data_IF_315695208142
#
_entry.id   IF_315695208142
#
_cell.length_a   1.000
_cell.length_b   1.000
_cell.length_c   1.000
_cell.angle_alpha   90.00
_cell.angle_beta   90.00
_cell.angle_gamma   90.00
#
_symmetry.space_group_name_H-M   'P 1'
#
loop_
_entity.id
_entity.type
_entity.pdbx_description
1 polymer ?
#
# COMPACT_ATOMS: atom_id res chain seq x y z
N UNK A 1 19.37 -54.04 14.36
CA UNK A 1 20.87 -54.40 13.52
C UNK A 1 20.53 -52.93 12.55
N UNK A 2 21.42 -51.73 12.87
CA UNK A 2 21.81 -50.56 12.05
C UNK A 2 22.78 -51.28 10.88
N UNK A 3 22.18 -50.79 9.74
CA UNK A 3 23.63 -50.63 8.58
C UNK A 3 22.74 -49.96 7.37
N UNK A 4 22.43 -48.42 7.16
CA UNK A 4 22.60 -47.61 6.38
C UNK A 4 22.70 -46.10 6.62
N UNK A 5 23.09 -45.75 7.86
CA UNK A 5 23.27 -44.69 7.94
C UNK A 5 24.95 -44.42 7.14
N UNK A 6 25.72 -43.35 6.67
CA UNK A 6 26.83 -43.22 6.22
C UNK A 6 26.82 -43.54 4.53
N UNK A 7 25.83 -42.80 4.13
CA UNK A 7 26.60 -41.53 2.77
C UNK A 7 25.35 -40.11 2.08
N UNK A 8 25.56 -39.49 3.22
CA UNK A 8 24.97 -38.14 2.42
C UNK A 8 25.22 -36.98 3.64
N UNK A 9 26.56 -37.21 3.96
CA UNK A 9 26.66 -36.12 5.24
C UNK A 9 27.53 -35.16 3.84
N UNK A 10 26.87 -33.52 3.73
CA UNK A 10 27.32 -32.59 2.95
C UNK A 10 26.19 -32.72 1.77
N UNK A 11 24.87 -32.14 2.17
CA UNK A 11 25.41 -29.95 1.87
C UNK A 11 24.53 -29.43 2.80
N UNK A 12 25.45 -28.90 4.04
CA UNK A 12 25.04 -27.76 4.72
C UNK A 12 23.88 -27.12 4.13
N UNK A 13 22.87 -26.48 5.00
CA UNK A 13 22.06 -25.64 5.32
C UNK A 13 22.63 -24.47 4.74
N UNK A 14 22.00 -24.14 3.34
CA UNK A 14 21.56 -22.29 2.91
C UNK A 14 20.22 -22.38 2.09
N UNK A 15 19.52 -21.92 3.13
CA UNK A 15 17.97 -21.22 2.33
C UNK A 15 18.47 -19.78 2.22
N UNK A 16 18.93 -19.48 0.97
CA UNK A 16 19.69 -18.01 1.18
C UNK A 16 18.06 -16.96 1.11
N UNK A 17 18.24 -15.86 2.10
CA UNK A 17 17.34 -15.13 2.31
C UNK A 17 17.70 -14.09 0.86
N UNK A 18 16.45 -14.27 -0.03
CA UNK A 18 16.98 -13.20 -1.46
C UNK A 18 16.21 -11.81 -0.90
N UNK A 19 17.06 -11.11 -0.72
CA UNK A 19 17.05 -9.33 -0.14
C UNK A 19 17.09 -9.10 -1.50
N UNK A 20 16.35 -8.07 -2.20
CA UNK A 20 16.00 -7.77 -3.08
C UNK A 20 16.31 -6.12 -3.42
N UNK A 21 17.98 -6.13 -3.55
CA UNK A 21 18.49 -4.71 -3.38
C UNK A 21 18.28 -4.16 -4.82
N UNK A 22 17.64 -3.04 -4.30
CA UNK A 22 16.73 -1.47 -5.31
C UNK A 22 18.58 -1.25 -5.80
N UNK A 23 18.79 -1.05 -7.00
CA UNK A 23 20.08 -0.14 -7.60
C UNK A 23 20.29 0.83 -7.00
N UNK A 24 21.52 1.55 -6.59
CA UNK A 24 21.81 2.71 -6.18
C UNK A 24 21.64 3.79 -7.11
N UNK A 25 20.73 4.59 -6.87
CA UNK A 25 21.07 5.96 -8.01
C UNK A 25 22.23 6.14 -7.66
N UNK A 26 22.88 6.15 -9.09
CA UNK A 26 24.12 6.90 -9.42
C UNK A 26 24.23 8.25 -9.76
N UNK A 27 23.27 9.01 -8.47
CA UNK A 27 23.12 10.35 -8.95
C UNK A 27 24.45 10.70 -8.69
N UNK A 28 25.15 11.13 -10.00
CA UNK A 28 26.22 12.08 -10.28
C UNK A 28 25.45 13.69 -9.87
N UNK A 29 26.67 13.88 -9.32
CA UNK A 29 26.15 15.61 -8.43
C UNK A 29 26.01 16.18 -9.96
N UNK A 30 25.03 17.28 -9.63
CA UNK A 30 23.89 18.10 -10.26
C UNK A 30 24.55 18.67 -11.82
N UNK A 31 23.72 18.16 -12.59
CA UNK A 31 23.43 18.49 -14.05
C UNK A 31 23.06 19.69 -13.63
N UNK A 32 24.01 20.64 -12.73
CA UNK A 32 23.10 21.82 -12.99
C UNK A 32 23.60 22.87 -14.68
N UNK A 33 22.64 23.09 -15.18
CA UNK A 33 23.01 23.42 -16.50
C UNK A 33 23.50 24.90 -16.19
N UNK A 34 24.09 25.30 -16.62
CA UNK A 34 24.83 26.54 -16.61
C UNK A 34 23.74 27.23 -17.21
N UNK A 35 23.06 28.31 -17.26
CA UNK A 35 22.65 29.43 -18.26
C UNK A 35 23.67 29.76 -18.61
N UNK A 36 23.86 30.03 -20.59
CA UNK A 36 25.03 30.04 -21.05
C UNK A 36 24.58 31.97 -20.73
N UNK A 37 25.62 32.39 -19.96
CA UNK A 37 25.90 33.77 -20.28
C UNK A 37 26.94 33.73 -20.99
N UNK A 38 27.84 34.00 -22.02
CA UNK A 38 28.49 34.48 -22.70
C UNK A 38 29.17 35.51 -22.20
N UNK A 39 30.21 35.83 -21.14
CA UNK A 39 30.78 36.78 -21.01
C UNK A 39 32.64 36.16 -20.78
N UNK A 40 33.92 36.52 -21.85
CA UNK A 40 35.25 36.06 -21.79
C UNK A 40 35.79 36.83 -20.91
N UNK A 41 36.04 36.46 -19.60
CA UNK A 41 37.82 36.71 -19.32
C UNK A 41 37.88 36.46 -18.25
N UNK A 42 38.83 35.45 -17.91
CA UNK A 42 39.96 35.45 -17.17
C UNK A 42 40.24 35.72 -15.68
N UNK A 43 40.57 34.80 -15.00
CA UNK A 43 41.97 34.91 -13.85
C UNK A 43 41.53 33.79 -12.69
N UNK A 44 42.53 33.21 -12.84
CA UNK A 44 43.33 32.03 -11.77
C UNK A 44 43.19 32.90 -9.94
N UNK A 45 42.50 32.18 -9.25
CA UNK A 45 42.76 32.87 -7.94
C UNK A 45 43.10 31.36 -7.42
N UNK A 46 44.02 30.76 -6.53
CA UNK A 46 44.16 29.76 -5.31
C UNK A 46 43.22 30.36 -4.26
N UNK A 47 43.16 29.71 -3.75
CA UNK A 47 42.28 29.93 -2.41
C UNK A 47 42.04 28.37 -1.28
N UNK A 48 43.17 28.33 -0.09
CA UNK A 48 43.07 27.66 0.66
C UNK A 48 41.80 27.73 1.71
N UNK A 49 40.62 26.58 2.22
CA UNK A 49 39.69 26.62 2.78
C UNK A 49 39.22 25.82 3.49
N UNK A 50 39.88 25.17 4.61
CA UNK A 50 38.75 24.49 6.01
C UNK A 50 38.14 23.07 5.78
N UNK A 51 38.09 22.30 6.99
CA UNK A 51 37.18 21.09 6.71
C UNK A 51 35.90 21.45 6.79
N UNK A 52 35.21 20.78 5.77
CA UNK A 52 33.80 21.07 5.31
C UNK A 52 32.72 20.59 6.38
N UNK A 53 32.47 21.50 7.31
CA UNK A 53 31.07 21.00 8.14
C UNK A 53 30.43 20.68 7.17
N UNK A 54 29.40 19.19 7.16
CA UNK A 54 28.18 19.11 6.76
C UNK A 54 27.41 19.30 7.61
N UNK A 55 26.40 20.51 7.02
CA UNK A 55 25.74 21.15 8.08
C UNK A 55 24.11 19.96 7.58
N UNK A 56 23.57 19.12 8.94
CA UNK A 56 22.46 18.13 8.55
C UNK A 56 21.06 18.94 8.67
N UNK A 57 20.40 18.77 7.42
CA UNK A 57 19.16 18.97 7.61
C UNK A 57 18.08 18.75 8.64
N UNK A 58 17.12 19.30 8.98
CA UNK A 58 16.81 18.63 10.06
C UNK A 58 15.17 18.57 9.52
N UNK A 59 14.51 17.61 9.65
CA UNK A 59 13.57 18.10 9.04
C UNK A 59 12.46 18.41 9.81
N UNK A 60 11.67 20.05 9.87
CA UNK A 60 10.95 19.88 10.95
C UNK A 60 9.36 19.03 10.55
N UNK A 61 9.16 18.52 12.34
CA UNK A 61 7.86 17.99 12.13
C UNK A 61 6.55 18.93 11.30
N UNK A 62 5.76 18.80 10.34
CA UNK A 62 4.70 19.17 9.79
C UNK A 62 3.55 18.59 11.35
N UNK A 63 2.19 19.48 11.70
CA UNK A 63 1.00 19.32 12.54
C UNK A 63 0.66 17.99 11.94
N UNK A 64 0.07 16.83 12.01
CA UNK A 64 -0.91 16.03 11.47
C UNK A 64 -1.85 16.57 10.92
N UNK A 65 -2.23 15.95 9.82
CA UNK A 65 -3.67 16.64 8.80
C UNK A 65 -4.85 16.45 9.96
N UNK A 66 -5.59 16.98 10.52
CA UNK A 66 -6.92 17.56 10.78
C UNK A 66 -8.27 17.10 9.98
N UNK A 67 -8.82 15.98 10.07
CA UNK A 67 -10.55 15.64 9.06
C UNK A 67 -11.07 16.98 9.32
N UNK A 68 -11.94 17.26 7.85
CA UNK A 68 -12.78 18.44 8.23
C UNK A 68 -14.45 18.09 8.51
N UNK A 69 -14.38 16.57 8.54
CA UNK A 69 -15.88 15.71 8.76
C UNK A 69 -14.97 14.27 9.08
N UNK A 70 -15.60 13.79 10.55
CA UNK A 70 -15.62 12.03 11.00
C UNK A 70 -14.95 11.44 10.42
N UNK A 71 -13.81 10.55 10.28
CA UNK A 71 -13.47 9.56 9.34
C UNK A 71 -14.72 8.55 8.59
N UNK A 72 -14.53 8.07 7.71
CA UNK A 72 -15.22 7.25 7.34
C UNK A 72 -14.38 5.86 8.07
N UNK A 73 -15.96 4.62 8.84
CA UNK A 73 -15.42 3.38 9.03
C UNK A 73 -14.67 2.57 8.24
N UNK A 74 -13.69 2.03 9.00
CA UNK A 74 -12.72 1.32 8.57
C UNK A 74 -13.05 -0.25 8.48
N UNK A 75 -14.44 -0.59 8.53
CA UNK A 75 -15.11 -1.83 8.43
C UNK A 75 -15.43 -2.15 6.80
N UNK A 76 -14.56 -3.48 6.48
CA UNK A 76 -14.41 -3.35 5.41
C UNK A 76 -15.82 -3.81 4.33
N UNK A 77 -16.49 -2.99 3.73
CA UNK A 77 -17.20 -3.46 2.89
C UNK A 77 -17.99 -4.59 2.40
N UNK A 78 -17.32 -5.97 3.11
CA UNK A 78 -17.53 -7.00 2.36
C UNK A 78 -19.04 -7.59 1.84
N UNK A 79 -18.83 -8.54 1.08
CA UNK A 79 -20.42 -9.13 0.22
C UNK A 79 -21.19 -9.95 1.94
N UNK A 80 -22.33 -9.74 1.90
CA UNK A 80 -22.93 -9.78 3.21
C UNK A 80 -23.34 -11.38 3.28
N UNK A 81 -23.38 -11.98 2.16
CA UNK A 81 -22.59 -14.08 2.00
C UNK A 81 -22.44 -14.08 0.69
N UNK A 82 -21.61 -15.14 0.64
CA UNK A 82 -20.77 -15.98 -0.12
C UNK A 82 -21.85 -16.85 -0.86
N UNK A 83 -21.39 -17.51 -2.27
CA UNK A 83 -21.61 -19.30 -2.16
C UNK A 83 -22.06 -20.11 -1.18
N UNK A 84 -21.37 -20.09 -0.14
CA UNK A 84 -21.64 -21.19 1.00
C UNK A 84 -22.57 -20.68 1.93
N UNK A 85 -22.62 -19.78 1.63
CA UNK A 85 -24.15 -19.06 2.68
C UNK A 85 -25.48 -19.82 2.56
N UNK A 86 -26.28 -20.18 3.69
CA UNK A 86 -27.68 -20.37 3.72
C UNK A 86 -28.46 -19.33 4.32
N UNK A 87 -29.88 -19.23 3.52
CA UNK A 87 -30.66 -18.08 3.50
C UNK A 87 -31.36 -17.70 5.42
N UNK A 88 -32.50 -16.93 5.42
CA UNK A 88 -32.57 -16.08 4.41
C UNK A 88 -31.81 -15.21 3.93
N UNK A 89 -32.05 -14.32 2.77
CA UNK A 89 -30.95 -13.53 2.19
C UNK A 89 -31.28 -12.19 2.45
N UNK A 90 -31.96 -11.46 3.20
CA UNK A 90 -32.47 -10.22 3.35
C UNK A 90 -31.63 -8.92 3.00
N UNK A 91 -32.82 -8.13 2.80
CA UNK A 91 -32.26 -7.03 2.57
C UNK A 91 -31.85 -5.94 3.65
N UNK A 92 -31.31 -6.60 4.30
CA UNK A 92 -30.69 -5.68 5.88
C UNK A 92 -29.98 -5.68 5.91
N UNK A 93 -28.81 -4.45 6.09
CA UNK A 93 -27.50 -4.39 6.81
C UNK A 93 -27.34 -3.41 8.03
N UNK A 94 -27.16 -4.13 9.41
CA UNK A 94 -27.04 -3.80 10.48
C UNK A 94 -28.47 -3.51 10.89
N UNK A 95 -28.22 -1.95 11.51
CA UNK A 95 -30.00 -1.04 11.61
C UNK A 95 -30.55 -1.00 10.40
N UNK A 96 -30.32 -0.76 9.28
CA UNK A 96 -31.15 -0.57 8.21
C UNK A 96 -31.20 -1.24 7.39
N UNK A 97 -32.18 -1.46 6.67
CA UNK A 97 -33.23 -2.11 5.68
C UNK A 97 -34.90 -2.48 6.72
N UNK A 98 -35.67 -3.82 6.22
CA UNK A 98 -36.29 -4.48 6.65
C UNK A 98 -36.27 -6.09 6.03
N UNK A 99 -37.14 -6.83 6.73
CA UNK A 99 -37.25 -7.83 6.31
C UNK A 99 -38.08 -7.97 4.88
N UNK A 100 -38.10 -8.88 4.00
CA UNK A 100 -38.60 -8.95 2.94
C UNK A 100 -40.09 -10.02 3.37
N UNK A 101 -41.43 -9.51 3.08
CA UNK A 101 -42.45 -10.09 3.60
C UNK A 101 -43.00 -10.62 2.01
N UNK A 102 -43.04 -10.35 1.17
CA UNK A 102 -43.29 -11.16 -0.31
C UNK A 102 -42.48 -12.44 -0.19
N UNK A 103 -42.97 -12.93 -1.88
CA UNK A 103 -42.06 -14.30 -2.10
C UNK A 103 -40.81 -13.53 -2.44
N UNK A 104 -39.75 -14.65 -2.40
CA UNK A 104 -38.57 -14.84 -2.42
C UNK A 104 -37.71 -15.73 -3.37
N UNK A 105 -36.69 -15.22 -3.94
CA UNK A 105 -36.06 -16.10 -5.56
C UNK A 105 -35.20 -16.15 -4.84
N UNK A 106 -34.58 -17.28 -3.54
CA UNK A 106 -33.55 -17.32 -2.97
C UNK A 106 -32.42 -17.36 -3.66
N UNK A 107 -32.59 -18.60 -5.11
CA UNK A 107 -30.85 -18.35 -5.73
C UNK A 107 -30.51 -16.92 -6.58
N UNK A 108 -31.42 -16.45 -6.99
CA UNK A 108 -31.46 -14.89 -7.13
C UNK A 108 -30.96 -14.09 -6.09
N UNK A 109 -31.46 -14.21 -4.83
CA UNK A 109 -31.23 -13.31 -3.33
C UNK A 109 -29.77 -13.78 -3.28
N UNK A 110 -29.42 -15.18 -3.12
CA UNK A 110 -28.24 -15.43 -2.76
C UNK A 110 -26.68 -14.95 -3.46
N UNK A 111 -27.02 -14.91 -4.75
CA UNK A 111 -26.12 -14.35 -6.03
C UNK A 111 -26.31 -12.84 -5.60
N UNK A 112 -26.82 -12.10 -5.49
CA UNK A 112 -26.81 -10.85 -5.74
C UNK A 112 -26.76 -9.75 -4.09
N UNK A 113 -25.65 -10.77 -3.41
CA UNK A 113 -25.49 -10.04 -1.46
C UNK A 113 -25.42 -8.54 -1.87
N UNK A 114 -24.88 -7.98 -3.10
CA UNK A 114 -24.95 -6.41 -2.40
C UNK A 114 -25.81 -5.90 -3.43
N UNK A 115 -26.61 -6.26 -4.33
CA UNK A 115 -28.14 -5.49 -4.36
C UNK A 115 -29.23 -5.47 -3.53
N UNK A 116 -28.80 -6.89 -2.49
CA UNK A 116 -30.46 -6.96 -1.56
C UNK A 116 -29.37 -6.27 -0.40
N UNK A 117 -28.80 -6.19 0.12
CA UNK A 117 -27.51 -5.04 1.01
C UNK A 117 -26.29 -4.18 0.94
N UNK A 118 -26.50 -2.97 0.04
CA UNK A 118 -25.98 -2.38 -0.70
C UNK A 118 -24.86 -2.53 0.43
N UNK A 119 -23.31 -2.10 -0.20
CA UNK A 119 -22.52 -0.98 0.75
C UNK A 119 -22.90 0.27 1.04
N UNK A 120 -22.86 0.59 2.33
CA UNK A 120 -23.01 2.09 2.96
C UNK A 120 -22.56 2.92 2.39
N UNK A 121 -21.35 3.21 1.13
CA UNK A 121 -20.88 3.89 0.09
C UNK A 121 -21.77 4.09 -0.64
N UNK A 122 -22.76 3.40 -1.28
CA UNK A 122 -23.51 2.93 -2.92
C UNK A 122 -24.88 4.40 -2.26
N UNK A 123 -24.76 5.13 -3.29
CA UNK A 123 -25.52 6.37 -3.17
C UNK A 123 -25.65 6.91 -4.96
N UNK A 124 -27.38 7.71 -4.66
CA UNK A 124 -27.92 7.88 -6.44
C UNK A 124 -28.50 7.17 -6.87
N UNK A 125 -28.47 7.97 -8.35
CA UNK A 125 -28.92 6.63 -9.64
C UNK A 125 -27.68 6.37 -10.52
N UNK A 126 -27.90 5.49 -10.44
CA UNK A 126 -26.40 5.00 -11.56
C UNK A 126 -27.22 4.14 -13.00
#
# INVERSE_FOLDING_TARGET
>A
MNTKLFTYLGVVVILSKTSFAAPALHAVDGATFPLVFLHPDRWNHESEQGPMAFTTTSSSSVDKPTATVPPIALDPNKPKWDEHSHGPFEPTRGRLGAPMMGPHNIPVEKQNADLMAPPSTDHGRV
#
